data_IF_992001843970
#
_entry.id   IF_992001843970
#
_cell.length_a   1.000
_cell.length_b   1.000
_cell.length_c   1.000
_cell.angle_alpha   90.00
_cell.angle_beta   90.00
_cell.angle_gamma   90.00
#
_symmetry.space_group_name_H-M   'P 1'
#
loop_
_entity.id
_entity.type
_entity.pdbx_description
1 polymer ?
#
# COMPACT_ATOMS: atom_id res chain seq x y z
N UNK A 1 -18.22 -22.18 -30.31
CA UNK A 1 -17.92 -21.72 -29.14
C UNK A 1 -17.14 -20.32 -28.71
N UNK A 2 -17.60 -19.66 -27.86
CA UNK A 2 -16.97 -18.28 -27.78
C UNK A 2 -15.33 -18.83 -27.10
N UNK A 3 -14.71 -17.69 -28.00
CA UNK A 3 -13.20 -17.40 -27.90
C UNK A 3 -12.60 -16.56 -26.87
N UNK A 4 -12.55 -16.70 -25.68
CA UNK A 4 -11.74 -16.18 -24.77
C UNK A 4 -10.37 -15.87 -25.09
N UNK A 5 -9.80 -14.61 -24.15
CA UNK A 5 -8.48 -14.09 -24.49
C UNK A 5 -7.98 -13.13 -24.04
N UNK A 6 -6.75 -13.05 -22.67
CA UNK A 6 -6.46 -12.40 -22.28
C UNK A 6 -5.31 -11.58 -22.71
N UNK A 7 -4.39 -10.83 -22.05
CA UNK A 7 -3.33 -9.91 -22.25
C UNK A 7 -2.12 -10.23 -21.23
N UNK A 8 -1.50 -11.18 -20.58
CA UNK A 8 -1.35 -11.59 -19.47
C UNK A 8 0.18 -10.31 -19.45
N UNK A 9 0.79 -10.19 -18.24
CA UNK A 9 1.74 -9.86 -17.86
C UNK A 9 1.62 -8.17 -18.39
N UNK A 10 1.18 -7.94 -19.14
CA UNK A 10 1.16 -6.36 -20.08
C UNK A 10 1.15 -5.05 -19.19
N UNK A 11 0.27 -5.48 -18.13
CA UNK A 11 -0.27 -3.90 -17.12
C UNK A 11 0.80 -4.26 -15.51
N UNK A 12 1.75 -5.26 -15.19
CA UNK A 12 2.22 -5.57 -14.10
C UNK A 12 3.62 -4.93 -13.99
N UNK A 13 4.02 -4.27 -15.05
CA UNK A 13 4.79 -3.04 -14.49
C UNK A 13 4.21 -1.94 -14.28
N UNK A 14 3.41 -1.15 -15.22
CA UNK A 14 2.44 -0.25 -14.62
C UNK A 14 1.75 0.11 -13.37
N UNK A 15 1.21 -1.04 -12.87
CA UNK A 15 0.45 -1.34 -11.72
C UNK A 15 1.66 -0.97 -10.97
N UNK A 16 2.49 -1.55 -10.54
CA UNK A 16 3.94 -1.54 -9.87
C UNK A 16 4.51 -0.39 -9.94
N UNK A 17 4.75 0.69 -10.66
CA UNK A 17 4.90 1.84 -10.65
C UNK A 17 3.79 2.69 -10.09
N UNK A 18 2.68 2.76 -10.04
CA UNK A 18 1.99 3.36 -9.28
C UNK A 18 1.58 2.93 -7.90
N UNK A 19 2.37 1.65 -7.52
CA UNK A 19 2.17 1.35 -6.38
C UNK A 19 3.00 1.79 -5.61
N UNK A 20 4.61 2.37 -6.35
CA UNK A 20 5.66 3.03 -6.00
C UNK A 20 5.34 4.45 -5.50
N UNK A 21 4.68 4.95 -6.60
CA UNK A 21 4.64 6.43 -7.01
C UNK A 21 3.27 7.01 -5.76
N UNK A 22 2.49 5.76 -5.32
CA UNK A 22 1.72 6.11 -4.32
C UNK A 22 2.79 5.78 -2.78
N UNK A 23 3.11 4.97 -2.39
CA UNK A 23 4.17 4.56 -1.41
C UNK A 23 5.30 6.22 -1.29
N UNK A 24 5.65 6.63 -2.32
CA UNK A 24 6.42 7.71 -2.39
C UNK A 24 5.36 9.13 -2.14
N UNK A 25 4.97 9.20 -2.38
CA UNK A 25 3.35 10.20 -2.86
C UNK A 25 2.94 10.28 -1.00
N UNK A 26 2.76 9.30 -0.57
CA UNK A 26 2.00 9.13 1.52
C UNK A 26 3.38 9.49 2.04
N UNK A 27 4.49 8.79 1.48
CA UNK A 27 5.58 9.11 2.61
C UNK A 27 6.28 10.85 2.92
N UNK A 28 6.46 10.80 1.48
CA UNK A 28 6.07 12.61 1.27
C UNK A 28 5.04 13.35 1.63
N UNK A 29 4.05 13.23 1.76
CA UNK A 29 2.91 14.36 1.67
C UNK A 29 2.88 14.85 0.76
N UNK A 30 2.91 14.08 -1.08
CA UNK A 30 3.20 14.68 -2.09
C UNK A 30 1.55 15.55 -2.16
N UNK A 31 0.40 14.80 -2.17
CA UNK A 31 -0.54 15.50 -2.38
C UNK A 31 -1.17 17.09 -1.57
N UNK A 32 -0.92 16.58 -0.05
CA UNK A 32 -0.95 17.92 0.72
C UNK A 32 0.03 19.06 0.15
N UNK A 33 1.19 18.81 -0.50
CA UNK A 33 2.07 19.62 -0.86
C UNK A 33 1.41 20.44 -2.05
N UNK A 34 0.68 19.30 -3.42
CA UNK A 34 0.37 19.72 -4.15
C UNK A 34 -0.72 20.83 -3.88
N UNK A 35 -1.85 20.29 -3.01
CA UNK A 35 -3.11 21.15 -2.59
C UNK A 35 -2.45 22.43 -2.26
N UNK A 36 -1.57 22.76 -1.36
CA UNK A 36 -1.29 24.34 -0.84
C UNK A 36 -0.87 24.78 -1.86
N UNK A 37 0.12 23.75 -3.19
CA UNK A 37 0.74 25.45 -3.87
C UNK A 37 -0.68 25.74 -5.06
N UNK A 38 -1.51 24.81 -5.26
CA UNK A 38 -2.58 25.02 -5.87
C UNK A 38 -3.73 26.05 -5.66
N UNK A 39 -3.93 25.94 -4.44
CA UNK A 39 -5.24 26.60 -3.18
C UNK A 39 -4.22 28.18 -2.82
N UNK A 40 -2.51 28.55 -2.80
CA UNK A 40 -2.09 29.36 -2.79
C UNK A 40 -1.87 29.57 -0.83
N UNK A 41 -2.16 28.40 -0.44
CA UNK A 41 -2.30 27.98 1.07
C UNK A 41 -0.79 28.42 2.23
N UNK A 42 0.30 27.76 1.12
CA UNK A 42 1.18 27.70 2.17
C UNK A 42 1.70 29.46 2.11
N UNK A 43 2.04 29.45 3.63
CA UNK A 43 2.36 31.16 4.19
C UNK A 43 3.69 30.95 4.08
N UNK A 44 4.29 30.17 5.18
CA UNK A 44 5.64 29.94 5.56
C UNK A 44 6.91 29.00 5.43
N UNK A 45 7.87 29.22 5.62
CA UNK A 45 8.71 28.01 5.47
C UNK A 45 9.19 27.65 6.80
N UNK A 46 9.73 26.38 7.82
CA UNK A 46 10.44 26.12 8.31
C UNK A 46 11.24 24.70 8.39
N UNK A 47 11.82 24.42 9.08
CA UNK A 47 12.86 22.91 8.94
C UNK A 47 12.02 22.41 9.02
N UNK A 48 10.87 22.03 9.99
CA UNK A 48 9.74 21.11 10.19
C UNK A 48 8.59 21.01 9.66
N UNK A 49 8.57 22.08 8.79
CA UNK A 49 7.42 22.04 7.85
C UNK A 49 7.49 21.26 6.59
N UNK A 50 6.35 20.10 6.26
CA UNK A 50 5.88 19.14 5.26
C UNK A 50 7.09 18.09 5.76
N UNK A 51 7.58 17.86 6.85
CA UNK A 51 8.10 16.81 7.20
C UNK A 51 7.63 15.63 6.77
N UNK A 52 8.06 14.63 6.36
CA UNK A 52 7.58 13.03 5.49
C UNK A 52 8.21 11.86 6.70
N UNK A 53 7.81 11.44 5.95
CA UNK A 53 8.58 9.59 6.59
C UNK A 53 9.65 9.67 5.82
N UNK A 54 10.63 9.11 6.10
CA UNK A 54 11.77 8.73 5.01
C UNK A 54 11.26 6.93 4.52
N UNK A 55 11.38 6.43 3.55
CA UNK A 55 11.37 4.72 3.52
C UNK A 55 12.46 3.93 3.25
N UNK A 56 13.64 4.53 2.96
CA UNK A 56 14.57 4.28 3.25
C UNK A 56 15.41 3.18 4.16
N UNK A 57 15.65 1.89 4.05
CA UNK A 57 15.21 1.14 5.40
C UNK A 57 14.34 0.68 5.66
N UNK A 58 13.33 1.17 5.48
CA UNK A 58 11.98 0.50 6.20
C UNK A 58 11.62 -0.73 5.47
N UNK A 59 10.51 -1.20 6.59
CA UNK A 59 10.31 -2.74 6.17
C UNK A 59 8.92 -2.55 5.24
N UNK A 60 9.20 -3.29 4.00
CA UNK A 60 7.89 -3.50 2.61
C UNK A 60 7.13 -4.30 3.01
N UNK A 61 6.13 -4.56 3.68
CA UNK A 61 4.67 -6.14 3.96
C UNK A 61 4.26 -6.15 2.20
N UNK A 62 4.59 -7.35 1.61
CA UNK A 62 3.29 -7.19 0.73
C UNK A 62 2.64 -8.60 0.60
N UNK A 63 1.17 -7.91 1.08
CA UNK A 63 0.45 -9.31 1.00
C UNK A 63 0.18 -9.31 -0.65
N UNK A 64 0.40 -10.87 -0.75
CA UNK A 64 0.19 -10.99 -2.58
C UNK A 64 1.55 -10.64 -3.55
N UNK A 65 2.52 -11.67 -2.97
CA UNK A 65 4.01 -11.63 -4.44
C UNK A 65 3.85 -12.32 -5.24
N UNK A 66 2.97 -11.96 -6.00
CA UNK A 66 2.95 -12.55 -7.17
C UNK A 66 3.62 -11.71 -7.90
N UNK A 67 3.69 -11.84 -9.46
CA UNK A 67 3.82 -10.56 -10.57
C UNK A 67 3.78 -9.33 -10.04
N UNK A 68 2.97 -8.78 -10.20
CA UNK A 68 2.79 -7.28 -9.48
C UNK A 68 4.01 -7.25 -8.25
N UNK A 69 3.62 -7.67 -7.19
CA UNK A 69 3.91 -7.94 -6.09
C UNK A 69 5.78 -8.24 -5.85
N UNK A 70 6.73 -9.09 -6.99
CA UNK A 70 7.67 -9.10 -6.96
C UNK A 70 8.31 -8.27 -7.91
N UNK A 71 8.05 -7.36 -8.81
CA UNK A 71 8.13 -5.82 -9.33
C UNK A 71 7.92 -5.10 -8.35
N UNK A 72 6.91 -4.68 -7.83
CA UNK A 72 6.81 -3.62 -6.98
C UNK A 72 8.35 -3.94 -5.37
N UNK A 73 8.64 -5.26 -5.15
CA UNK A 73 9.73 -5.26 -4.49
C UNK A 73 10.91 -5.14 -4.93
N UNK A 74 11.57 -5.21 -6.15
CA UNK A 74 12.27 -5.27 -6.88
C UNK A 74 12.50 -3.90 -7.32
N UNK A 75 11.34 -2.92 -7.00
CA UNK A 75 11.65 -1.36 -7.20
C UNK A 75 11.71 -0.73 -5.71
N UNK A 76 11.38 -1.34 -4.41
CA UNK A 76 11.32 -1.12 -3.43
C UNK A 76 12.78 -1.32 -2.73
N UNK A 77 13.65 -2.68 -3.50
CA UNK A 77 15.32 -2.83 -3.37
C UNK A 77 16.02 -1.63 -3.71
N UNK A 78 15.71 -0.62 -4.45
CA UNK A 78 16.15 0.26 -5.22
C UNK A 78 16.02 1.70 -3.86
N UNK A 79 15.05 1.57 -2.91
CA UNK A 79 15.16 2.64 -1.68
C UNK A 79 16.04 1.93 -0.77
N UNK A 80 16.57 0.98 -0.61
CA UNK A 80 16.82 -0.65 0.11
C UNK A 80 16.07 -0.80 1.62
N UNK A 81 14.67 -0.88 0.61
CA UNK A 81 13.43 -1.15 1.96
C UNK A 81 14.19 -3.34 1.48
N UNK A 82 13.86 -3.47 3.48
CA UNK A 82 13.40 -4.59 3.69
C UNK A 82 12.25 -5.40 2.95
N UNK A 83 12.11 -6.61 2.58
CA UNK A 83 11.25 -6.44 1.54
C UNK A 83 10.89 -8.21 2.54
N UNK A 84 9.32 -8.03 3.04
CA UNK A 84 9.05 -8.65 3.51
C UNK A 84 7.55 -9.41 3.20
N UNK A 85 6.95 -10.62 3.04
CA UNK A 85 5.86 -11.19 2.21
C UNK A 85 4.97 -12.20 3.15
N UNK A 86 3.67 -12.43 2.44
CA UNK A 86 2.88 -13.21 2.70
C UNK A 86 2.64 -14.08 1.06
N UNK A 87 2.14 -14.79 1.43
CA UNK A 87 1.76 -15.82 0.18
C UNK A 87 0.86 -16.75 0.81
N UNK A 88 -0.22 -17.37 -0.02
CA UNK A 88 -0.64 -18.53 0.12
C UNK A 88 0.54 -19.80 0.16
N UNK A 89 0.89 -19.81 -1.07
CA UNK A 89 1.81 -20.26 -0.93
C UNK A 89 3.41 -19.84 -0.94
N UNK A 90 4.42 -19.96 -0.48
CA UNK A 90 6.02 -19.63 -0.51
C UNK A 90 6.57 -19.59 -2.06
N UNK A 91 7.40 -18.59 -2.31
CA UNK A 91 7.69 -18.72 -3.31
C UNK A 91 9.03 -19.66 -3.45
N UNK A 92 9.86 -19.79 -4.89
CA UNK A 92 10.83 -20.41 -4.96
C UNK A 92 11.89 -19.67 -4.27
N UNK A 93 12.96 -19.80 -3.70
CA UNK A 93 13.89 -19.29 -3.37
C UNK A 93 14.37 -17.92 -4.29
N UNK A 94 14.75 -18.62 -5.48
CA UNK A 94 15.07 -17.94 -6.31
C UNK A 94 14.15 -16.57 -6.92
N UNK A 95 13.14 -16.91 -6.63
CA UNK A 95 12.23 -15.37 -6.57
C UNK A 95 11.87 -14.72 -5.73
N UNK A 96 12.68 -15.33 -4.19
CA UNK A 96 12.10 -14.42 -3.22
C UNK A 96 13.19 -13.19 -3.08
N UNK A 97 14.17 -13.53 -4.21
CA UNK A 97 15.35 -12.58 -4.05
C UNK A 97 15.80 -11.83 -2.85
N UNK A 98 16.31 -12.50 -2.05
CA UNK A 98 16.10 -12.18 -0.37
C UNK A 98 15.03 -11.83 0.18
N UNK A 99 13.87 -11.85 -0.09
CA UNK A 99 12.38 -11.36 0.63
C UNK A 99 11.99 -12.40 1.55
N UNK A 100 11.75 -11.61 2.49
CA UNK A 100 12.28 -12.92 4.10
C UNK A 100 10.39 -13.02 3.90
N UNK A 101 9.85 -14.49 3.90
CA UNK A 101 8.53 -14.79 4.02
C UNK A 101 8.07 -15.34 5.38
N UNK A 102 6.78 -14.93 5.45
CA UNK A 102 5.68 -15.20 6.48
C UNK A 102 4.55 -15.86 5.79
N UNK A 103 4.45 -16.90 7.30
CA UNK A 103 3.03 -17.70 7.18
C UNK A 103 1.93 -17.33 7.22
N UNK A 104 2.12 -16.44 7.69
CA UNK A 104 0.53 -15.92 7.99
C UNK A 104 0.46 -14.46 7.79
N UNK A 105 -0.50 -13.94 7.32
CA UNK A 105 -0.68 -12.65 7.25
C UNK A 105 -0.63 -11.92 8.71
N UNK A 106 -0.73 -12.59 9.99
CA UNK A 106 -0.78 -12.05 11.42
C UNK A 106 1.15 -11.87 11.89
N UNK A 107 1.62 -12.90 10.89
CA UNK A 107 2.88 -12.27 11.25
C UNK A 107 3.67 -11.19 10.15
N UNK A 108 3.40 -10.98 9.40
CA UNK A 108 3.73 -9.87 8.58
C UNK A 108 3.55 -8.25 8.75
N UNK A 109 2.15 -8.33 9.55
CA UNK A 109 1.83 -7.02 9.76
C UNK A 109 2.76 -6.21 10.84
N UNK A 110 3.23 -6.91 11.99
CA UNK A 110 3.90 -6.60 12.87
C UNK A 110 5.25 -5.69 12.31
N UNK A 111 5.92 -6.61 11.35
CA UNK A 111 7.06 -5.77 10.36
C UNK A 111 7.33 -5.18 9.74
N UNK A 112 5.63 -4.34 9.06
CA UNK A 112 5.51 -3.77 8.02
C UNK A 112 5.22 -2.32 8.49
N UNK A 113 6.36 -1.64 8.16
CA UNK A 113 6.41 0.14 8.28
C UNK A 113 5.68 0.36 6.77
N UNK A 114 5.67 -0.38 5.38
CA UNK A 114 4.90 0.16 4.49
C UNK A 114 4.03 -1.32 4.43
N UNK A 115 2.26 -1.26 4.13
CA UNK A 115 2.31 -2.66 3.51
C UNK A 115 1.62 -1.90 2.25
N UNK A 116 1.95 -2.82 1.00
CA UNK A 116 1.44 -3.26 0.06
C UNK A 116 0.65 -4.08 -0.61
N UNK A 117 -0.87 -3.61 -0.60
CA UNK A 117 -2.27 -4.85 -1.18
C UNK A 117 -1.67 -5.60 -2.72
N UNK A 118 -1.62 -6.55 -3.13
CA UNK A 118 -1.29 -7.29 -4.02
C UNK A 118 -1.87 -8.21 -4.81
N UNK A 119 -2.89 -8.88 -3.56
CA UNK A 119 -3.62 -9.92 -3.93
C UNK A 119 -4.79 -10.22 -4.70
N UNK A 120 -5.21 -10.80 -5.26
CA UNK A 120 -6.67 -10.56 -6.18
C UNK A 120 -7.66 -10.56 -5.00
N UNK A 121 -8.88 -10.24 -5.30
CA UNK A 121 -10.53 -10.09 -4.86
C UNK A 121 -10.51 -11.26 -4.73
N UNK A 122 -11.27 -11.72 -3.65
CA UNK A 122 -11.51 -13.06 -3.63
C UNK A 122 -12.55 -13.23 -2.18
N UNK A 123 -13.90 -14.18 -2.22
CA UNK A 123 -14.46 -13.84 -1.05
C UNK A 123 -13.78 -14.65 0.42
N UNK A 124 -12.45 -15.00 0.38
CA UNK A 124 -11.65 -15.33 1.48
C UNK A 124 -10.86 -13.64 1.38
N UNK A 125 -10.35 -13.06 0.43
CA UNK A 125 -9.92 -11.89 0.78
C UNK A 125 -11.10 -10.44 1.18
N UNK A 126 -11.99 -10.68 0.90
CA UNK A 126 -12.90 -9.49 1.38
C UNK A 126 -12.04 -9.40 2.79
N UNK A 127 -12.68 -7.91 3.03
CA UNK A 127 -12.19 -7.02 4.21
C UNK A 127 -10.97 -7.70 4.67
N UNK A 128 -9.59 -8.13 3.76
CA UNK A 128 -8.34 -8.84 4.11
C UNK A 128 -8.12 -8.16 5.41
N UNK A 129 -7.87 -6.79 5.06
CA UNK A 129 -7.23 -5.75 6.21
C UNK A 129 -8.68 -4.93 6.96
N UNK A 130 -9.48 -5.87 8.12
CA UNK A 130 -9.88 -5.59 9.08
C UNK A 130 -9.22 -4.39 10.46
N UNK A 131 -10.09 -4.11 11.01
CA UNK A 131 -9.67 -3.22 12.14
C UNK A 131 -8.69 -4.03 12.86
N UNK A 132 -9.19 -5.26 13.65
CA UNK A 132 -7.89 -5.89 14.38
C UNK A 132 -6.35 -6.26 13.83
N UNK A 133 -6.58 -6.67 12.29
CA UNK A 133 -5.52 -6.46 11.80
C UNK A 133 -4.94 -5.47 11.15
N UNK A 134 -5.49 -4.20 10.79
CA UNK A 134 -4.89 -2.81 11.13
C UNK A 134 -4.43 -2.52 12.71
N UNK A 135 -4.70 -3.03 13.55
CA UNK A 135 -4.37 -2.73 14.77
C UNK A 135 -2.97 -3.56 15.31
N UNK A 136 -2.52 -4.14 14.19
CA UNK A 136 -1.27 -4.98 14.38
C UNK A 136 0.05 -4.16 13.71
N UNK A 137 -0.42 -3.80 12.50
CA UNK A 137 0.59 -2.83 11.94
C UNK A 137 1.22 -2.21 13.07
N UNK A 138 2.79 -1.24 12.76
CA UNK A 138 3.48 -0.42 13.63
C UNK A 138 2.93 0.20 13.46
N UNK A 139 2.94 1.45 14.27
CA UNK A 139 2.06 3.13 14.88
C UNK A 139 2.66 3.83 13.46
N UNK A 140 2.20 4.37 12.48
CA UNK A 140 2.41 5.41 11.65
C UNK A 140 3.03 4.28 10.83
N UNK A 141 2.20 3.52 10.34
CA UNK A 141 2.34 2.76 9.50
C UNK A 141 1.50 3.51 7.86
N UNK A 142 2.08 3.10 7.10
CA UNK A 142 1.85 3.56 5.76
C UNK A 142 1.14 2.47 4.68
N UNK A 143 -0.19 2.78 4.27
CA UNK A 143 -0.57 1.39 3.32
C UNK A 143 -0.90 1.93 1.72
N UNK A 144 -0.97 1.15 0.79
CA UNK A 144 -0.81 1.31 -0.49
C UNK A 144 -1.78 -0.42 -0.83
N UNK A 145 -2.90 0.47 -1.48
CA UNK A 145 -3.61 -0.81 -2.42
C UNK A 145 -3.81 -0.42 -3.92
N UNK A 146 -3.00 -1.20 -5.07
CA UNK A 146 -3.37 -0.89 -6.05
C UNK A 146 -4.11 -2.51 -7.02
N UNK A 147 -4.47 -3.13 -5.54
CA UNK A 147 -5.77 -4.84 -6.20
C UNK A 147 -6.64 -4.34 -6.53
N UNK A 148 -7.09 -3.98 -5.05
CA UNK A 148 -8.69 -3.89 -5.09
C UNK A 148 -9.32 -3.55 -4.04
N UNK A 149 -10.63 -2.35 -3.96
CA UNK A 149 -10.56 -1.90 -2.82
C UNK A 149 -11.65 -2.53 -1.83
N UNK A 150 -12.30 -4.08 -2.58
CA UNK A 150 -12.61 -5.53 -1.83
C UNK A 150 -11.68 -6.24 -0.60
N UNK A 151 -10.68 -5.76 -0.25
CA UNK A 151 -9.64 -6.06 0.47
C UNK A 151 -9.80 -4.83 1.74
N UNK A 152 -10.44 -3.84 1.50
CA UNK A 152 -10.13 -3.21 3.06
C UNK A 152 -11.36 -2.77 3.48
N UNK A 153 -11.42 -2.96 4.93
CA UNK A 153 -12.67 -2.24 5.59
C UNK A 153 -12.30 -0.86 5.45
N UNK A 154 -13.17 0.07 5.28
CA UNK A 154 -12.98 1.54 5.17
C UNK A 154 -13.34 2.28 6.07
N UNK A 155 -14.14 1.35 6.77
CA UNK A 155 -14.59 1.83 8.07
C UNK A 155 -13.29 1.90 8.79
N UNK A 156 -12.90 0.67 9.32
CA UNK A 156 -12.12 0.67 10.49
C UNK A 156 -10.61 1.60 9.55
N UNK A 157 -10.50 1.45 8.26
CA UNK A 157 -9.24 2.26 8.13
C UNK A 157 -9.78 4.06 8.16
N UNK A 158 -10.70 4.56 8.13
CA UNK A 158 -10.93 5.88 8.73
C UNK A 158 -10.41 5.73 10.11
N UNK A 159 -10.96 5.01 11.05
CA UNK A 159 -11.00 5.13 12.50
C UNK A 159 -9.23 5.03 12.85
N UNK A 160 -8.52 4.86 11.80
CA UNK A 160 -6.84 4.08 12.18
C UNK A 160 -6.25 5.37 11.79
N UNK A 161 -6.95 6.05 10.58
CA UNK A 161 -6.19 7.42 9.98
C UNK A 161 -6.80 8.95 10.80
N UNK A 162 -8.16 8.60 11.15
CA UNK A 162 -8.24 9.39 12.42
C UNK A 162 -7.35 9.42 13.84
N UNK A 163 -7.21 8.48 14.38
CA UNK A 163 -6.48 8.00 15.62
C UNK A 163 -5.15 8.12 15.19
N UNK A 164 -4.34 8.41 14.28
CA UNK A 164 -3.16 8.06 13.73
C UNK A 164 -2.53 7.24 13.76
N UNK A 165 -3.09 5.62 14.33
CA UNK A 165 -2.67 4.34 14.02
C UNK A 165 -2.25 4.30 13.09
N UNK A 166 -2.50 4.81 11.39
CA UNK A 166 -1.77 4.70 10.25
C UNK A 166 -1.10 6.33 9.88
N UNK A 167 -0.19 6.20 9.20
CA UNK A 167 0.24 7.72 9.26
C UNK A 167 -0.94 8.04 7.75
N UNK A 168 -0.69 6.93 6.93
CA UNK A 168 -1.53 7.15 5.39
C UNK A 168 -1.68 6.41 4.96
N UNK A 169 -2.68 6.19 3.69
CA UNK A 169 -3.33 5.24 2.89
C UNK A 169 -3.66 6.09 1.34
N UNK A 170 -2.89 5.20 0.78
CA UNK A 170 -2.97 5.65 -0.92
C UNK A 170 -3.77 4.58 -1.54
N UNK A 171 -4.92 4.85 -2.61
CA UNK A 171 -5.59 3.70 -3.29
C UNK A 171 -5.93 4.39 -4.65
N UNK A 172 -5.76 3.57 -5.50
CA UNK A 172 -6.03 3.38 -6.81
C UNK A 172 -6.93 2.69 -6.95
N UNK A 173 -7.59 2.38 -5.81
CA UNK A 173 -9.07 1.59 -6.53
C UNK A 173 -9.51 1.32 -5.27
N UNK A 174 -10.94 1.06 -5.75
CA UNK A 174 -12.06 1.66 -4.20
C UNK A 174 -12.96 0.38 -4.68
N UNK A 175 -13.76 0.11 -3.60
CA UNK A 175 -14.78 -0.31 -3.18
C UNK A 175 -15.69 0.18 -4.24
N UNK A 176 -16.38 0.83 -4.16
CA UNK A 176 -17.37 1.66 -5.23
C UNK A 176 -16.71 2.62 -6.52
N UNK A 177 -16.78 2.35 -7.19
CA UNK A 177 -15.94 3.05 -8.69
C UNK A 177 -17.09 3.01 -10.08
N UNK A 178 -17.20 4.68 -10.64
CA UNK A 178 -16.63 5.54 -9.68
C UNK A 178 -16.86 6.42 -8.57
N UNK A 179 -15.71 7.02 -7.87
CA UNK A 179 -16.11 8.08 -6.88
C UNK A 179 -15.94 7.68 -5.70
N UNK A 180 -15.24 6.79 -5.59
CA UNK A 180 -14.33 6.57 -4.05
C UNK A 180 -15.87 6.49 -3.20
N UNK A 181 -14.86 6.91 -1.43
CA UNK A 181 -15.14 6.87 -0.48
C UNK A 181 -14.96 8.24 0.38
N UNK A 182 -16.06 9.01 -0.04
CA UNK A 182 -15.39 10.83 0.34
C UNK A 182 -14.72 10.69 2.00
N UNK A 183 -15.51 10.21 2.80
CA UNK A 183 -14.65 9.89 4.20
C UNK A 183 -13.27 9.84 4.14
N UNK A 184 -12.76 8.77 3.60
CA UNK A 184 -11.11 8.67 3.42
C UNK A 184 -10.58 9.66 2.48
N UNK A 185 -11.36 10.18 1.04
CA UNK A 185 -10.80 11.24 0.37
C UNK A 185 -10.70 12.51 1.64
N UNK A 186 -11.41 12.72 1.70
CA UNK A 186 -11.30 14.17 3.35
C UNK A 186 -10.57 13.75 4.22
N UNK A 187 -9.43 12.62 4.30
CA UNK A 187 -8.63 12.91 5.23
C UNK A 187 -7.46 13.23 4.85
N UNK A 188 -6.53 13.55 5.77
CA UNK A 188 -4.90 14.10 5.54
C UNK A 188 -4.29 13.31 5.07
N UNK A 189 -4.23 12.77 3.99
CA UNK A 189 -3.05 11.44 3.46
C UNK A 189 -1.51 12.42 2.77
#
# INVERSE_FOLDING_TARGET
GIIVTNTPDVLSDATAEIAILLMLGAARRAGEGERMMRDGSWRDWSPSFMVGSAITGKRLGIIGMGRVGQIVAKRARGFEMEIHYCNRNRLAETNEQGAIYHDSIEDLLPVSDVLSLNCPASPETANLLSAERIARLPDGAIIVNTASGALLNESALVEALRSGKIASVELDVYRIEPGGNREVAALPT
#
